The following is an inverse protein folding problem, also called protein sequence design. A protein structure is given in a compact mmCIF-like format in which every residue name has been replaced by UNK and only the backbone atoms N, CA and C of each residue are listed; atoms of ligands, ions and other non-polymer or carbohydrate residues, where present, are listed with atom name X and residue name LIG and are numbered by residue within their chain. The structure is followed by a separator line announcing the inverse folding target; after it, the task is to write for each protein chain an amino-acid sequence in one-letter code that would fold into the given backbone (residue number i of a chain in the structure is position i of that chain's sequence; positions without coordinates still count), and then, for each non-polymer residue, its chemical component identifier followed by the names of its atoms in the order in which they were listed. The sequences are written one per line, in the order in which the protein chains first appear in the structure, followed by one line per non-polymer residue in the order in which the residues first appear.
data_IF_982107850057
#
_entry.id   IF_982107850057
#
_cell.length_a   1.000
_cell.length_b   1.000
_cell.length_c   1.000
_cell.angle_alpha   90.00
_cell.angle_beta   90.00
_cell.angle_gamma   90.00
#
_symmetry.space_group_name_H-M   'P 1'
#
loop_
_entity.id
_entity.type
_entity.pdbx_description
1 polymer ?
#
# COMPACT_ATOMS: atom_id res chain seq x y z
N UNK A 1 -11.07 3.81 20.26
CA UNK A 1 -10.30 2.77 19.31
C UNK A 1 -9.08 2.24 19.44
N UNK A 2 -9.62 0.96 20.10
CA UNK A 2 -8.60 0.25 20.66
C UNK A 2 -7.23 -0.31 19.20
N UNK A 3 -6.05 0.01 19.63
CA UNK A 3 -4.94 0.16 18.67
C UNK A 3 -4.26 -1.97 19.36
N UNK A 4 -5.10 -2.41 18.80
CA UNK A 4 -4.76 -4.08 18.57
C UNK A 4 -3.29 -4.10 17.96
N UNK A 5 -2.81 -4.10 18.64
CA UNK A 5 -0.55 -3.66 17.83
C UNK A 5 -0.81 -4.55 16.95
N UNK A 6 -0.91 -4.06 15.60
CA UNK A 6 -0.61 -4.24 14.46
C UNK A 6 0.76 -4.04 13.78
N UNK A 7 1.21 -4.96 12.78
CA UNK A 7 2.69 -4.45 12.13
C UNK A 7 2.50 -3.85 10.89
N UNK A 8 3.17 -3.08 10.65
CA UNK A 8 3.57 -1.88 9.65
C UNK A 8 4.75 -2.25 9.10
N UNK A 9 4.73 -2.67 7.95
CA UNK A 9 6.04 -2.87 6.69
C UNK A 9 6.15 -2.28 6.10
N UNK A 10 7.26 -0.82 5.66
CA UNK A 10 7.60 -0.61 5.11
C UNK A 10 8.80 -0.98 3.46
N UNK A 11 8.36 -1.60 2.67
CA UNK A 11 8.76 -1.93 1.37
C UNK A 11 9.36 -0.58 0.63
N UNK A 12 10.65 -0.76 1.15
CA UNK A 12 11.51 0.19 -0.12
C UNK A 12 12.91 -0.07 -0.85
N UNK A 13 13.36 0.97 -1.39
CA UNK A 13 14.67 0.29 -1.86
C UNK A 13 15.50 1.62 -2.85
N UNK A 14 16.76 1.51 -2.54
CA UNK A 14 17.46 3.43 -3.10
C UNK A 14 17.10 3.42 -4.67
N UNK A 15 16.87 2.06 -5.45
CA UNK A 15 16.99 2.67 -6.86
C UNK A 15 14.98 2.13 -6.96
N UNK A 16 15.25 2.46 -8.62
CA UNK A 16 13.90 2.08 -9.24
C UNK A 16 14.19 0.21 -9.22
N UNK A 17 13.26 -0.13 -9.87
CA UNK A 17 13.49 -1.45 -10.55
C UNK A 17 13.81 -2.73 -9.78
N UNK A 18 13.57 -2.60 -8.19
CA UNK A 18 14.69 -3.29 -7.53
C UNK A 18 12.94 -4.71 -7.19
N UNK A 19 12.02 -4.41 -8.18
CA UNK A 19 10.92 -5.40 -7.31
C UNK A 19 10.21 -4.78 -6.03
N UNK A 20 10.45 -3.51 -5.61
CA UNK A 20 9.72 -3.12 -4.12
C UNK A 20 8.05 -3.43 -4.14
N UNK A 21 7.52 -2.43 -5.15
CA UNK A 21 6.19 -2.62 -5.33
C UNK A 21 5.51 -4.18 -5.81
N UNK A 22 6.31 -5.13 -6.17
CA UNK A 22 5.59 -6.43 -6.27
C UNK A 22 5.65 -7.57 -5.20
N UNK A 23 6.88 -6.91 -4.16
CA UNK A 23 7.49 -7.56 -3.02
C UNK A 23 6.24 -7.14 -2.34
N UNK A 24 6.19 -6.25 -2.04
CA UNK A 24 4.93 -5.23 -1.34
C UNK A 24 3.20 -5.96 -1.64
N UNK A 25 2.74 -6.31 -2.84
CA UNK A 25 1.77 -6.67 -3.21
C UNK A 25 2.16 -8.23 -2.99
N UNK A 26 2.82 -9.20 -3.09
CA UNK A 26 3.25 -10.71 -2.63
C UNK A 26 3.08 -10.41 -1.09
N UNK A 27 3.87 -9.97 -0.34
CA UNK A 27 3.45 -10.10 1.46
C UNK A 27 2.36 -9.74 1.34
N UNK A 28 1.07 -8.78 1.04
CA UNK A 28 -0.07 -8.32 1.82
C UNK A 28 -1.06 -9.63 0.92
N UNK A 29 -0.87 -9.86 -0.13
CA UNK A 29 -1.70 -11.16 -0.76
C UNK A 29 -1.53 -12.85 0.30
N UNK A 30 -0.28 -12.54 0.84
CA UNK A 30 0.16 -13.81 1.38
C UNK A 30 -0.56 -14.28 2.64
N UNK A 31 -0.51 -12.38 3.32
CA UNK A 31 -1.06 -11.91 4.58
C UNK A 31 -2.63 -12.10 4.85
N UNK A 32 -2.96 -12.28 3.54
CA UNK A 32 -4.53 -11.73 3.38
C UNK A 32 -4.81 -13.92 3.55
N UNK A 33 -4.21 -14.38 2.26
CA UNK A 33 -4.42 -15.72 2.43
C UNK A 33 -4.61 -16.51 3.48
N UNK A 34 -3.41 -16.03 4.70
CA UNK A 34 -3.81 -16.61 5.89
C UNK A 34 -4.77 -16.25 6.94
N UNK A 35 -5.44 -15.18 6.33
CA UNK A 35 -6.79 -14.81 7.24
C UNK A 35 -6.56 -13.64 7.99
N UNK A 36 -5.24 -12.84 8.11
CA UNK A 36 -4.98 -11.83 8.35
C UNK A 36 -5.62 -10.29 7.66
N UNK A 37 -6.32 -9.52 8.29
CA UNK A 37 -6.66 -7.94 7.84
C UNK A 37 -5.66 -7.07 7.48
N UNK A 38 -5.57 -7.00 6.49
CA UNK A 38 -4.39 -6.19 5.68
C UNK A 38 -4.77 -5.20 4.97
N UNK A 39 -4.03 -3.83 4.94
CA UNK A 39 -4.38 -2.62 4.31
C UNK A 39 -2.80 -2.52 3.35
N UNK A 40 -2.87 -2.87 1.48
CA UNK A 40 -2.11 -2.08 1.09
C UNK A 40 -2.07 -0.96 1.11
N UNK A 41 -1.05 -0.23 0.46
CA UNK A 41 -0.41 1.55 0.86
C UNK A 41 0.42 1.81 -0.13
N UNK A 42 -0.40 1.84 -1.83
CA UNK A 42 0.84 2.71 -2.94
C UNK A 42 1.15 3.83 -2.41
N UNK A 43 2.70 4.11 -2.46
CA UNK A 43 3.16 5.55 -2.80
C UNK A 43 3.88 5.89 -3.63
N UNK A 44 3.57 4.88 -5.18
CA UNK A 44 4.50 4.96 -6.38
C UNK A 44 3.37 5.13 -7.35
N UNK A 45 2.53 4.45 -7.04
CA UNK A 45 1.29 4.61 -8.16
C UNK A 45 1.40 3.38 -9.28
N UNK A 46 2.66 2.88 -8.98
CA UNK A 46 2.61 1.37 -9.79
C UNK A 46 1.75 0.26 -9.10
N UNK A 47 1.61 0.19 -7.98
CA UNK A 47 0.62 -0.99 -7.52
C UNK A 47 -0.51 -1.62 -8.37
N UNK A 48 -1.33 -1.02 -9.12
CA UNK A 48 -2.54 -1.32 -9.89
C UNK A 48 -2.07 -2.39 -10.86
N UNK A 49 -1.37 -1.76 -11.23
CA UNK A 49 -0.50 -2.60 -12.20
C UNK A 49 0.40 -3.66 -12.34
N UNK A 50 1.04 -4.03 -10.98
CA UNK A 50 1.40 -4.84 -10.18
C UNK A 50 0.65 -6.72 -9.97
N UNK A 51 -0.76 -5.09 -9.45
CA UNK A 51 -1.81 -6.50 -9.16
C UNK A 51 -2.56 -7.01 -10.32
N UNK A 52 -2.77 -6.18 -11.57
CA UNK A 52 -3.56 -6.68 -12.83
C UNK A 52 -4.75 -6.24 -12.55
N UNK A 53 -4.92 -5.12 -11.74
CA UNK A 53 -6.05 -4.36 -11.66
C UNK A 53 -5.89 -3.20 -12.42
N UNK A 54 -7.50 -2.59 -12.52
CA UNK A 54 -7.63 -0.62 -13.32
C UNK A 54 -6.78 -0.08 -12.53
N UNK A 55 -6.94 0.98 -12.86
CA UNK A 55 -6.08 2.43 -12.36
C UNK A 55 -7.78 2.75 -10.99
N UNK A 56 -7.66 2.98 -10.30
CA UNK A 56 -8.75 3.77 -9.50
C UNK A 56 -9.14 4.94 -9.97
N UNK A 57 -10.06 5.53 -10.05
CA UNK A 57 -10.70 6.71 -10.59
C UNK A 57 -10.74 8.02 -9.28
N UNK A 58 -10.83 7.45 -8.08
CA UNK A 58 -10.71 8.51 -7.12
C UNK A 58 -9.61 8.92 -6.11
N UNK A 59 -9.60 9.84 -5.59
CA UNK A 59 -8.51 10.46 -4.43
C UNK A 59 -7.81 9.32 -4.36
N UNK A 60 -6.33 9.96 -4.70
CA UNK A 60 -4.86 9.26 -4.38
C UNK A 60 -4.59 9.15 -2.72
N UNK A 61 -3.76 9.00 -2.31
CA UNK A 61 -3.00 8.74 -0.76
C UNK A 61 -2.35 10.23 -0.65
N UNK A 62 -2.12 11.19 -2.22
CA UNK A 62 -1.12 12.64 -1.74
C UNK A 62 -2.72 13.18 -1.62
N UNK A 63 -3.74 13.36 -2.58
CA UNK A 63 -5.03 14.00 -1.84
C UNK A 63 -5.75 13.97 -0.70
N UNK A 64 -5.62 12.56 -0.33
CA UNK A 64 -5.98 12.48 1.38
C UNK A 64 -5.34 12.90 2.26
N UNK A 65 -3.83 12.98 1.84
CA UNK A 65 -3.18 13.66 3.00
C UNK A 65 -3.20 15.44 2.77
N UNK A 66 -3.57 15.95 2.16
CA UNK A 66 -3.69 17.39 1.59
C UNK A 66 -5.06 17.78 2.25
N UNK A 67 -6.20 16.66 2.60
CA UNK A 67 -7.35 17.24 3.28
C UNK A 67 -7.33 17.32 4.86
N UNK A 68 -5.86 16.53 5.31
CA UNK A 68 -6.09 16.58 6.97
C UNK A 68 -5.04 17.51 7.36
N UNK A 69 -4.46 18.33 6.31
CA UNK A 69 -4.12 19.82 7.02
C UNK A 69 -5.14 20.80 7.22
N UNK A 70 -5.17 20.57 8.43
CA UNK A 70 -5.87 21.98 9.15
C UNK A 70 -4.94 22.92 9.76
N UNK A 71 -4.78 24.24 8.89
CA UNK A 71 -4.88 25.57 9.75
C UNK A 71 -5.78 25.85 11.00
#
# INVERSE_FOLDING_TARGET
MHCTGGVMIGCWSTKGGSGTTVIAAALALSRAGSGTSVRLVDTCGDLPAALGIAEPSGPGLTDWLSTSRHD
#
